data_IF_342892207939
#
_entry.id   IF_342892207939
#
_cell.length_a   1.000
_cell.length_b   1.000
_cell.length_c   1.000
_cell.angle_alpha   90.00
_cell.angle_beta   90.00
_cell.angle_gamma   90.00
#
_symmetry.space_group_name_H-M   'P 1'
#
loop_
_entity.id
_entity.type
_entity.pdbx_description
1 polymer ?
#
# COMPACT_ATOMS: atom_id res chain seq x y z
N UNK A 1 -8.27 -1.38 21.81
CA UNK A 1 -8.75 -2.26 20.36
C UNK A 1 -8.06 -1.56 19.43
N UNK A 2 -7.38 -2.77 19.02
CA UNK A 2 -7.05 -2.86 17.94
C UNK A 2 -6.93 -4.04 16.82
N UNK A 3 -7.01 -5.33 17.31
CA UNK A 3 -6.93 -6.43 17.02
C UNK A 3 -7.72 -6.74 15.98
N UNK A 4 -9.19 -6.07 16.51
CA UNK A 4 -10.50 -6.40 15.34
C UNK A 4 -10.34 -5.66 14.03
N UNK A 5 -9.42 -4.24 14.06
CA UNK A 5 -9.10 -3.71 12.56
C UNK A 5 -8.40 -4.79 11.67
N UNK A 6 -7.02 -4.93 11.97
CA UNK A 6 -6.35 -5.91 11.52
C UNK A 6 -6.64 -7.61 11.26
N UNK A 7 -7.26 -7.87 12.19
CA UNK A 7 -7.74 -9.21 11.93
C UNK A 7 -9.12 -9.42 10.78
N UNK A 8 -9.91 -8.03 10.83
CA UNK A 8 -11.13 -8.21 9.46
C UNK A 8 -10.39 -8.06 8.63
N UNK A 9 -9.14 -6.97 8.67
CA UNK A 9 -8.50 -6.63 6.92
C UNK A 9 -7.82 -7.79 6.88
N UNK A 10 -7.52 -9.33 7.60
CA UNK A 10 -6.66 -10.24 7.01
C UNK A 10 -7.53 -11.14 6.89
N UNK A 11 -8.53 -11.22 7.06
CA UNK A 11 -9.48 -12.15 6.62
C UNK A 11 -9.93 -11.34 5.14
N UNK A 12 -10.33 -10.14 4.93
CA UNK A 12 -10.41 -9.22 3.55
C UNK A 12 -9.28 -9.64 2.62
N UNK A 13 -8.16 -9.54 3.57
CA UNK A 13 -6.97 -10.02 2.49
C UNK A 13 -6.82 -11.60 2.02
N UNK A 14 -7.27 -12.33 2.59
CA UNK A 14 -7.38 -13.98 2.03
C UNK A 14 -8.44 -13.39 0.93
N UNK A 15 -9.62 -13.03 1.06
CA UNK A 15 -10.69 -12.86 -0.14
C UNK A 15 -10.08 -12.90 -1.02
N UNK A 16 -9.81 -11.47 -1.01
CA UNK A 16 -8.61 -10.59 -2.17
C UNK A 16 -7.52 -11.62 -3.38
N UNK A 17 -7.01 -12.22 -2.22
CA UNK A 17 -5.87 -12.93 -2.55
C UNK A 17 -7.13 -14.08 -3.38
N UNK A 18 -7.94 -14.69 -3.46
CA UNK A 18 -8.73 -16.02 -4.01
C UNK A 18 -9.17 -15.29 -5.43
N UNK A 19 -9.36 -13.67 -5.36
CA UNK A 19 -10.44 -13.39 -6.63
C UNK A 19 -8.98 -12.59 -7.40
N UNK A 20 -7.97 -12.59 -7.06
CA UNK A 20 -6.96 -12.05 -8.16
C UNK A 20 -5.68 -12.69 -8.01
N UNK A 21 -4.31 -12.78 -9.04
CA UNK A 21 -3.11 -13.56 -8.62
C UNK A 21 -2.63 -13.26 -7.93
N UNK A 22 -1.72 -13.91 -7.13
CA UNK A 22 -0.79 -13.99 -5.74
C UNK A 22 0.57 -12.89 -6.21
N UNK A 23 1.18 -13.01 -7.34
CA UNK A 23 1.94 -11.41 -7.78
C UNK A 23 0.84 -10.37 -7.62
N UNK A 24 0.10 -9.63 -7.75
CA UNK A 24 -0.60 -8.45 -8.04
C UNK A 24 -0.98 -8.38 -6.44
N UNK A 25 -1.34 -9.37 -5.74
CA UNK A 25 -1.67 -9.21 -4.56
C UNK A 25 -0.51 -9.09 -3.29
N UNK A 26 0.91 -9.64 -3.69
CA UNK A 26 1.98 -9.46 -3.08
C UNK A 26 2.71 -7.69 -3.59
N UNK A 27 2.29 -7.13 -4.20
CA UNK A 27 2.82 -5.89 -5.17
C UNK A 27 1.15 -5.21 -4.14
N UNK A 28 0.08 -5.30 -4.30
CA UNK A 28 -0.74 -3.81 -4.01
C UNK A 28 -1.15 -4.25 -2.73
N UNK A 29 -1.19 -5.47 -2.41
CA UNK A 29 -2.21 -5.54 -0.64
C UNK A 29 -1.47 -6.25 0.18
N UNK A 30 0.05 -7.01 0.31
CA UNK A 30 1.12 -7.73 0.96
C UNK A 30 1.38 -5.83 1.77
N UNK A 31 1.80 -5.16 1.28
CA UNK A 31 1.97 -3.99 2.42
C UNK A 31 0.75 -2.94 2.61
N UNK A 32 -0.02 -3.43 2.60
CA UNK A 32 -1.59 -2.85 3.16
C UNK A 32 -1.76 -3.55 4.27
N UNK A 33 -2.03 -2.49 5.23
CA UNK A 33 -2.67 -2.63 6.84
C UNK A 33 -3.48 -1.84 7.36
N UNK A 34 -4.94 -2.57 7.95
CA UNK A 34 -5.69 -1.70 8.32
C UNK A 34 -5.00 -1.25 9.85
N UNK A 35 -5.11 0.13 9.72
CA UNK A 35 -4.91 1.19 10.84
C UNK A 35 -5.87 1.17 11.89
N UNK A 36 -7.01 1.97 11.36
CA UNK A 36 -8.14 1.71 11.86
C UNK A 36 -9.04 1.28 10.69
N UNK A 37 -10.73 0.33 12.02
CA UNK A 37 -11.52 0.10 11.13
C UNK A 37 -12.79 0.44 12.20
N UNK A 38 -13.94 1.28 11.79
CA UNK A 38 -15.19 1.81 12.28
C UNK A 38 -16.08 1.19 10.92
N UNK A 39 -17.25 1.46 11.50
CA UNK A 39 -18.57 1.22 11.17
C UNK A 39 -18.77 2.13 9.67
N UNK A 40 -18.21 3.15 9.71
CA UNK A 40 -18.44 4.25 8.85
C UNK A 40 -17.31 4.09 7.82
N UNK A 41 -15.85 3.75 8.67
CA UNK A 41 -14.62 4.06 8.44
C UNK A 41 -13.75 3.42 8.08
N UNK A 42 -12.74 2.68 7.06
CA UNK A 42 -11.34 1.75 7.20
C UNK A 42 -10.56 2.48 6.26
N UNK A 43 -9.27 2.59 7.46
CA UNK A 43 -8.48 3.25 7.20
C UNK A 43 -7.13 2.00 7.02
N UNK A 44 -6.31 2.17 5.68
CA UNK A 44 -5.90 1.67 5.17
C UNK A 44 -3.80 2.14 5.04
N UNK A 45 -3.17 1.69 5.76
CA UNK A 45 -1.88 2.18 5.60
C UNK A 45 -0.87 1.50 4.53
N UNK A 46 -0.74 2.33 4.08
CA UNK A 46 0.49 1.88 2.59
C UNK A 46 1.49 2.78 2.23
N UNK A 47 2.59 2.39 1.78
CA UNK A 47 3.77 2.62 1.45
C UNK A 47 4.14 4.18 0.96
N UNK A 48 2.79 4.15 -0.08
CA UNK A 48 3.34 5.54 -0.80
C UNK A 48 1.74 5.89 -1.83
N UNK A 49 1.64 7.70 -1.57
CA UNK A 49 0.50 7.95 -1.94
C UNK A 49 0.03 7.41 -3.11
N UNK A 50 1.10 6.94 -4.18
CA UNK A 50 0.75 6.75 -5.45
C UNK A 50 0.46 5.15 -5.71
N UNK A 51 0.39 4.29 -4.40
CA UNK A 51 -0.16 3.28 -4.32
C UNK A 51 -1.35 3.48 -3.67
N UNK A 52 -1.79 4.04 -2.84
CA UNK A 52 -2.92 4.97 -2.64
C UNK A 52 -4.09 5.04 -3.62
N UNK A 53 -3.86 5.73 -4.24
CA UNK A 53 -4.47 6.32 -5.29
C UNK A 53 -5.09 5.16 -6.32
N UNK A 54 -3.62 4.17 -6.86
CA UNK A 54 -3.80 3.30 -7.61
C UNK A 54 -5.11 1.99 -7.11
N UNK A 55 -4.12 1.70 -5.93
CA UNK A 55 -5.25 0.80 -5.29
C UNK A 55 -6.90 1.44 -5.05
N UNK A 56 -6.75 2.38 -5.09
CA UNK A 56 -8.47 3.68 -4.82
C UNK A 56 -8.85 3.00 -6.16
N UNK A 57 -8.25 3.96 -7.07
CA UNK A 57 -8.98 3.21 -8.32
C UNK A 57 -9.77 1.77 -9.05
N UNK A 58 -8.44 1.43 -8.62
CA UNK A 58 -8.98 -0.25 -9.89
C UNK A 58 -9.05 -1.03 -8.63
N UNK A 59 -9.01 -0.55 -7.45
CA UNK A 59 -9.69 -2.10 -5.97
C UNK A 59 -10.61 -1.66 -5.01
N UNK A 60 -10.66 -0.59 -5.19
CA UNK A 60 -11.69 0.08 -4.17
C UNK A 60 -13.34 -0.75 -4.15
N UNK A 61 -13.15 -1.26 -5.66
CA UNK A 61 -14.81 -1.39 -5.51
C UNK A 61 -14.76 -3.21 -5.42
N UNK A 62 -13.15 -4.11 -5.33
CA UNK A 62 -13.18 -5.53 -5.32
C UNK A 62 -13.21 -5.29 -3.74
N UNK A 63 -12.41 -4.20 -2.64
CA UNK A 63 -12.10 -4.23 -1.07
C UNK A 63 -13.41 -4.09 -0.94
N UNK A 64 -14.41 -3.07 -1.14
CA UNK A 64 -15.93 -2.25 -0.59
C UNK A 64 -16.23 -3.37 -0.57
N UNK A 65 -16.89 -4.70 -1.44
CA UNK A 65 -17.20 -5.71 -1.86
C UNK A 65 -16.93 -6.97 -0.94
N UNK A 66 -15.85 -6.82 -0.40
CA UNK A 66 -15.00 -8.04 0.37
C UNK A 66 -15.60 -7.54 1.97
N UNK A 67 -15.45 -6.53 1.95
CA UNK A 67 -15.57 -5.57 3.23
C UNK A 67 -16.68 -6.02 3.44
N UNK A 68 -17.51 -5.36 2.96
CA UNK A 68 -19.53 -5.49 2.94
C UNK A 68 -19.53 -7.32 2.80
N UNK A 69 -19.27 -8.15 1.94
CA UNK A 69 -19.19 -9.58 2.58
C UNK A 69 -19.09 -10.12 3.82
N UNK A 70 -17.65 -9.49 4.32
CA UNK A 70 -17.19 -10.15 5.89
C UNK A 70 -17.79 -8.89 7.02
N UNK A 71 -18.26 -8.03 6.61
CA UNK A 71 -18.44 -7.19 8.34
C UNK A 71 -20.35 -7.28 7.74
N UNK A 72 -20.59 -6.92 6.09
CA UNK A 72 -22.31 -6.14 6.22
C UNK A 72 -22.24 -5.23 6.04
N UNK A 73 -21.41 -4.62 5.80
CA UNK A 73 -21.16 -2.59 6.06
C UNK A 73 -20.52 -2.42 5.06
N UNK A 74 -20.65 -0.99 4.77
CA UNK A 74 -20.26 -0.47 3.67
C UNK A 74 -18.97 0.93 3.78
N UNK A 75 -18.51 0.68 4.79
CA UNK A 75 -17.13 2.03 5.34
C UNK A 75 -16.02 2.49 4.05
N UNK A 76 -15.84 3.29 3.98
CA UNK A 76 -15.66 4.33 3.21
C UNK A 76 -14.11 4.39 3.57
N UNK A 77 -13.42 3.55 2.61
CA UNK A 77 -12.34 3.38 2.02
C UNK A 77 -11.26 4.28 1.87
N UNK A 78 -10.48 4.67 3.00
CA UNK A 78 -9.29 6.06 3.04
C UNK A 78 -8.00 5.20 3.11
N UNK A 79 -7.06 5.49 2.56
CA UNK A 79 -5.29 5.25 2.76
C UNK A 79 -4.66 6.32 3.19
N UNK A 80 -3.71 5.61 4.13
CA UNK A 80 -2.92 6.68 4.92
C UNK A 80 -1.42 5.96 4.35
N UNK A 81 -0.91 7.19 4.43
CA UNK A 81 1.38 7.03 3.55
C UNK A 81 1.46 7.19 4.97
N UNK A 82 2.32 6.00 5.29
CA UNK A 82 3.29 5.59 6.66
C UNK A 82 4.18 6.81 6.04
N UNK A 83 4.03 7.33 7.45
CA UNK A 83 5.16 8.89 7.04
C UNK A 83 5.94 8.09 8.36
N UNK A 84 7.07 7.44 7.53
CA UNK A 84 8.48 7.89 7.64
C UNK A 84 8.86 9.13 8.92
N UNK A 85 9.39 8.79 10.08
CA UNK A 85 9.03 9.60 11.15
C UNK A 85 10.82 10.73 10.23
N UNK A 86 10.93 11.47 9.47
CA UNK A 86 11.56 12.82 9.01
C UNK A 86 12.50 13.47 10.31
N UNK A 87 13.46 13.60 10.39
CA UNK A 87 14.10 13.63 11.27
C UNK A 87 14.68 14.92 10.10
N UNK A 88 14.16 15.87 10.74
CA UNK A 88 14.62 17.97 9.79
C UNK A 88 16.11 18.04 10.70
N UNK A 89 17.08 17.65 9.81
CA UNK A 89 19.02 17.83 9.64
C UNK A 89 18.90 18.77 8.84
N UNK A 90 18.97 20.12 8.96
CA UNK A 90 19.07 21.04 8.16
C UNK A 90 20.12 20.99 7.42
N UNK A 91 20.80 21.40 6.39
CA UNK A 91 21.68 22.21 5.42
C UNK A 91 23.25 21.49 5.60
N UNK A 92 24.03 21.76 4.45
CA UNK A 92 25.27 22.51 3.52
C UNK A 92 25.56 21.64 2.13
N UNK A 93 25.56 23.04 1.63
CA UNK A 93 26.55 23.09 0.29
C UNK A 93 28.01 22.19 -0.01
N UNK A 94 27.96 21.51 -1.14
CA UNK A 94 29.58 21.34 -2.10
C UNK A 94 29.20 20.33 -3.01
N UNK A 95 29.54 20.80 -4.37
CA UNK A 95 29.51 20.31 -6.01
C UNK A 95 31.13 19.88 -5.60
N UNK A 96 31.88 19.47 -7.11
CA UNK A 96 31.80 18.03 -7.19
C UNK A 96 33.00 17.48 -7.37
N UNK A 97 33.38 16.60 -7.30
CA UNK A 97 34.68 15.88 -7.23
C UNK A 97 34.74 14.22 -8.59
N UNK A 98 35.15 14.38 -9.49
CA UNK A 98 34.83 13.11 -10.28
C UNK A 98 36.22 12.49 -9.99
N UNK A 99 36.08 10.76 -10.66
CA UNK A 99 36.63 9.74 -10.20
C UNK A 99 36.00 8.70 -9.57
N UNK A 100 36.04 7.53 -9.47
CA UNK A 100 35.68 6.86 -10.35
C UNK A 100 35.54 5.10 -10.13
N UNK A 101 35.52 4.38 -10.70
CA UNK A 101 35.36 2.75 -10.25
C UNK A 101 34.20 2.24 -9.91
N UNK A 102 33.25 1.90 -11.04
CA UNK A 102 32.54 0.30 -10.47
C UNK A 102 31.32 0.63 -9.05
N UNK A 103 29.95 1.18 -9.84
CA UNK A 103 28.90 0.25 -8.94
C UNK A 103 28.45 -0.12 -10.86
N UNK A 104 27.49 -1.31 -10.85
CA UNK A 104 26.59 -1.79 -11.83
C UNK A 104 25.67 -1.71 -10.70
N UNK A 105 25.62 -0.81 -10.39
CA UNK A 105 23.78 -0.36 -10.17
C UNK A 105 23.39 0.30 -11.12
N UNK A 106 22.34 -0.35 -12.05
CA UNK A 106 21.27 -0.42 -12.19
C UNK A 106 20.90 -1.27 -11.27
N UNK A 107 20.22 0.10 -10.67
CA UNK A 107 18.92 -0.60 -9.84
C UNK A 107 17.88 -1.28 -10.78
N UNK A 108 17.08 -2.57 -10.86
CA UNK A 108 16.53 -2.64 -11.83
C UNK A 108 15.14 -1.92 -10.95
N UNK A 109 15.12 -0.98 -12.28
CA UNK A 109 14.17 0.31 -12.19
C UNK A 109 12.79 -0.15 -13.50
N UNK A 110 12.75 -1.86 -13.08
CA UNK A 110 11.48 -2.54 -13.71
C UNK A 110 10.21 -2.94 -12.76
N UNK A 111 10.73 -2.04 -11.19
CA UNK A 111 9.76 -3.13 -10.30
C UNK A 111 8.77 -2.21 -9.09
N UNK A 112 8.80 -1.15 -10.55
CA UNK A 112 7.87 -0.35 -9.42
C UNK A 112 7.05 0.61 -10.69
N UNK A 113 6.34 -0.16 -11.87
CA UNK A 113 5.53 -0.51 -12.76
C UNK A 113 4.67 -1.23 -12.52
N UNK A 114 3.32 -0.61 -11.67
CA UNK A 114 1.95 -1.92 -11.69
C UNK A 114 1.63 -3.01 -12.66
N UNK A 115 2.09 -3.73 -12.63
CA UNK A 115 1.27 -4.95 -13.41
C UNK A 115 -0.06 -4.23 -13.94
N UNK A 116 -0.38 -3.96 -14.75
CA UNK A 116 -1.69 -3.23 -15.37
C UNK A 116 -2.25 -4.16 -15.30
N UNK A 117 -3.72 -4.66 -14.45
CA UNK A 117 -4.46 -5.62 -14.46
C UNK A 117 -5.61 -5.77 -15.87
N UNK A 118 -4.80 -6.73 -16.64
CA UNK A 118 -5.67 -7.37 -18.21
C UNK A 118 -6.64 -7.31 -18.07
#
# INVERSE_FOLDING_TARGET
MSQDAQELWARCLLHIERRMRPQTFNTWFQPTAAQRFDEDVLELEVSSAYFAHFVESNYLPLIQGVVEEETGLRPKITFSVAQEPFKPSTSTSTPPKPLGLAASLAPSDESSEPPAPE
#
